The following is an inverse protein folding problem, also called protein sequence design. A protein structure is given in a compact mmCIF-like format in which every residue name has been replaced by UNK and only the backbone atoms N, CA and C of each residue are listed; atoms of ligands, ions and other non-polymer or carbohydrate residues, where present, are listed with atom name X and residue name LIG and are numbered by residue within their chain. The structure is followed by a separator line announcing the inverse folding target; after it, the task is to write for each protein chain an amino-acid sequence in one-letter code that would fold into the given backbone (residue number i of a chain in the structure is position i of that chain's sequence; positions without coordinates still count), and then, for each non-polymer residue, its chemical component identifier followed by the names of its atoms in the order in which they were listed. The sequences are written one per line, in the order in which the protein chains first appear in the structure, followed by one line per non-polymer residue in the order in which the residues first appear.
data_IF_770770110858
#
_entry.id   IF_770770110858
#
_cell.length_a   1.000
_cell.length_b   1.000
_cell.length_c   1.000
_cell.angle_alpha   90.00
_cell.angle_beta   90.00
_cell.angle_gamma   90.00
#
_symmetry.space_group_name_H-M   'P 1'
#
loop_
_entity.id
_entity.type
_entity.pdbx_description
1 polymer ?
#
# COMPACT_ATOMS: atom_id res chain seq x y z
N UNK A 1 -9.63 15.67 36.07
CA UNK A 1 -8.09 15.49 36.37
C UNK A 1 -7.67 15.64 34.58
N UNK A 2 -6.63 16.82 34.65
CA UNK A 2 -6.44 17.75 33.55
C UNK A 2 -5.09 16.98 33.14
N UNK A 3 -4.57 16.15 32.05
CA UNK A 3 -2.97 16.09 32.04
C UNK A 3 -2.89 17.18 30.79
N UNK A 4 -1.56 18.00 31.30
CA UNK A 4 -0.45 18.97 30.80
C UNK A 4 0.32 17.89 30.24
N UNK A 5 0.46 17.72 28.93
CA UNK A 5 1.41 17.71 28.05
C UNK A 5 2.94 18.52 28.12
N UNK A 6 3.25 19.09 28.89
CA UNK A 6 4.59 19.60 28.68
C UNK A 6 5.47 19.25 28.21
N UNK A 7 6.01 18.67 26.39
CA UNK A 7 6.80 18.70 26.38
C UNK A 7 7.61 19.49 26.03
N UNK A 8 8.72 19.85 26.36
CA UNK A 8 9.96 21.18 25.72
C UNK A 8 10.49 20.57 24.85
N UNK A 9 10.03 21.09 23.24
CA UNK A 9 10.61 21.14 22.24
C UNK A 9 11.64 21.47 22.28
N UNK A 10 12.89 20.90 22.46
CA UNK A 10 14.15 20.69 22.27
C UNK A 10 13.97 20.76 20.67
N UNK A 11 14.36 22.25 20.09
CA UNK A 11 14.90 22.59 18.73
C UNK A 11 15.58 21.64 18.21
N UNK A 12 15.45 20.52 17.61
CA UNK A 12 16.65 19.76 16.96
C UNK A 12 17.23 20.15 15.94
N UNK A 13 16.54 21.21 15.17
CA UNK A 13 16.88 22.04 13.94
C UNK A 13 18.34 22.57 13.88
N UNK A 14 18.89 22.90 15.16
CA UNK A 14 20.05 23.37 14.95
C UNK A 14 20.83 22.28 14.86
N UNK A 15 20.78 21.33 15.37
CA UNK A 15 21.54 19.93 15.63
C UNK A 15 21.48 19.07 14.10
N UNK A 16 20.25 19.63 13.34
CA UNK A 16 20.24 18.54 11.86
C UNK A 16 20.45 20.33 10.95
N UNK A 17 20.87 20.93 11.28
CA UNK A 17 21.48 22.46 10.10
C UNK A 17 22.97 22.09 10.56
N UNK A 18 23.60 21.96 11.73
CA UNK A 18 25.21 21.49 12.06
C UNK A 18 25.46 20.57 11.14
N UNK A 19 24.59 18.86 12.29
CA UNK A 19 25.45 17.75 10.79
C UNK A 19 25.15 17.96 9.55
N UNK A 20 24.21 18.80 8.86
CA UNK A 20 24.37 19.42 7.33
C UNK A 20 25.21 19.62 6.90
N UNK A 21 25.84 21.02 7.48
CA UNK A 21 27.04 22.07 7.40
C UNK A 21 28.16 21.21 7.60
N UNK A 22 28.55 20.21 8.43
CA UNK A 22 29.69 19.06 8.64
C UNK A 22 30.10 18.58 7.32
N UNK A 23 28.85 17.80 6.97
CA UNK A 23 28.61 16.79 5.88
C UNK A 23 28.89 17.25 4.58
N UNK A 24 28.52 18.71 4.54
CA UNK A 24 29.47 19.30 3.37
C UNK A 24 30.70 19.98 3.55
N UNK A 25 31.23 20.21 4.68
CA UNK A 25 32.60 20.93 4.60
C UNK A 25 33.48 19.56 4.58
N UNK A 26 33.44 17.71 5.17
CA UNK A 26 33.77 16.89 5.11
C UNK A 26 33.24 15.85 5.38
N UNK A 27 32.82 15.48 3.55
CA UNK A 27 31.92 14.51 3.40
C UNK A 27 32.82 13.07 3.09
N UNK A 28 34.37 12.94 3.40
CA UNK A 28 34.52 11.24 4.05
C UNK A 28 34.33 11.36 5.79
N UNK A 29 34.57 12.07 6.56
CA UNK A 29 34.02 11.78 7.76
C UNK A 29 32.67 11.29 7.93
N UNK A 30 31.90 10.90 7.33
CA UNK A 30 30.92 9.98 6.57
C UNK A 30 31.19 8.70 6.41
N UNK A 31 31.99 8.46 5.43
CA UNK A 31 32.88 6.99 5.22
C UNK A 31 33.47 6.37 6.21
N UNK A 32 34.28 7.26 6.95
CA UNK A 32 35.33 6.75 7.81
C UNK A 32 34.02 6.25 9.02
N UNK A 33 33.30 7.11 9.73
CA UNK A 33 32.09 6.82 11.17
C UNK A 33 31.80 5.45 9.91
N UNK A 34 31.08 5.08 8.78
CA UNK A 34 30.27 4.12 8.43
C UNK A 34 31.13 3.05 8.29
N UNK A 35 32.37 2.97 7.85
CA UNK A 35 33.65 2.27 7.96
C UNK A 35 34.20 1.84 9.63
N UNK A 36 33.91 2.66 10.83
CA UNK A 36 34.08 2.09 12.27
C UNK A 36 32.62 1.58 12.94
N UNK A 37 31.54 2.43 12.27
CA UNK A 37 30.21 1.22 12.65
C UNK A 37 30.07 -0.10 12.19
N UNK A 38 30.37 -0.17 10.93
CA UNK A 38 30.46 -1.86 10.28
C UNK A 38 31.22 -2.35 10.36
N UNK A 39 32.43 -2.16 10.53
CA UNK A 39 33.80 -3.07 10.55
C UNK A 39 33.79 -3.75 11.93
N UNK A 40 32.79 -3.33 13.12
CA UNK A 40 32.76 -3.90 14.34
C UNK A 40 31.96 -4.78 13.85
N UNK A 41 32.49 -6.10 14.57
CA UNK A 41 31.72 -7.32 14.05
C UNK A 41 30.13 -7.10 14.81
N UNK A 42 29.32 -7.13 14.36
CA UNK A 42 27.86 -7.49 15.00
C UNK A 42 27.71 -7.84 16.30
N UNK A 43 27.19 -7.42 17.59
CA UNK A 43 26.90 -8.31 18.77
C UNK A 43 26.56 -9.74 18.54
N UNK A 44 26.67 -10.83 18.71
CA UNK A 44 26.59 -11.91 18.87
C UNK A 44 24.63 -11.67 19.27
N UNK A 45 24.13 -12.42 18.14
CA UNK A 45 22.58 -12.42 18.11
C UNK A 45 22.43 -12.79 19.34
N UNK A 46 21.39 -12.43 20.40
CA UNK A 46 20.78 -12.37 21.72
C UNK A 46 19.64 -13.81 21.14
N UNK A 47 20.23 -15.27 21.57
CA UNK A 47 19.70 -16.21 21.07
C UNK A 47 18.01 -15.98 21.37
N UNK A 48 17.34 -16.13 20.04
CA UNK A 48 15.69 -15.50 20.54
C UNK A 48 15.20 -16.72 20.64
N UNK A 49 14.82 -16.85 21.58
CA UNK A 49 14.22 -17.60 22.31
C UNK A 49 12.89 -17.32 21.56
N UNK A 50 12.51 -18.35 20.47
CA UNK A 50 11.65 -18.48 19.34
C UNK A 50 10.24 -18.22 20.02
N UNK A 51 9.36 -17.48 19.90
CA UNK A 51 8.21 -17.43 20.59
C UNK A 51 7.34 -18.46 20.47
N UNK A 52 6.93 -19.41 21.57
CA UNK A 52 6.10 -20.15 21.34
C UNK A 52 5.04 -20.18 20.18
N UNK A 53 4.99 -21.32 19.20
CA UNK A 53 4.26 -21.16 18.07
C UNK A 53 3.05 -21.01 18.24
N UNK A 54 1.86 -20.07 17.74
CA UNK A 54 0.82 -20.26 18.31
C UNK A 54 0.48 -21.61 17.73
N UNK A 55 -0.89 -21.68 18.69
CA UNK A 55 -1.59 -22.83 18.73
C UNK A 55 -2.62 -22.45 17.34
N UNK A 56 -2.41 -23.36 15.95
CA UNK A 56 -3.44 -23.97 15.00
C UNK A 56 -4.69 -23.52 15.81
N UNK A 57 -5.48 -22.21 15.32
CA UNK A 57 -6.61 -21.64 15.40
C UNK A 57 -7.83 -23.20 15.01
N UNK A 58 -8.36 -23.35 15.95
CA UNK A 58 -9.75 -24.56 16.12
C UNK A 58 -10.52 -23.56 14.95
N UNK A 59 -10.02 -23.85 13.61
CA UNK A 59 -11.40 -23.54 12.74
C UNK A 59 -13.15 -24.44 12.50
N UNK A 60 -13.75 -23.89 12.73
CA UNK A 60 -15.27 -24.25 12.29
C UNK A 60 -14.83 -25.14 11.08
N UNK A 61 -15.00 -26.83 10.80
CA UNK A 61 -15.34 -27.27 9.63
C UNK A 61 -15.83 -26.72 8.80
N UNK A 62 -16.71 -26.55 8.87
CA UNK A 62 -18.32 -25.45 8.39
C UNK A 62 -17.88 -24.19 7.78
N UNK A 63 -17.57 -23.42 8.89
CA UNK A 63 -16.58 -22.07 8.46
C UNK A 63 -15.77 -22.52 7.02
N UNK A 64 -14.73 -23.52 7.25
CA UNK A 64 -14.02 -23.37 6.16
C UNK A 64 -14.86 -23.86 4.67
N UNK A 65 -15.29 -25.16 5.13
CA UNK A 65 -16.22 -25.36 3.39
C UNK A 65 -17.34 -24.27 3.08
N UNK A 66 -17.71 -23.44 3.56
CA UNK A 66 -18.47 -22.38 3.32
C UNK A 66 -17.17 -20.73 2.94
N UNK A 67 -16.01 -20.55 3.27
CA UNK A 67 -15.17 -20.02 2.45
C UNK A 67 -14.67 -20.47 1.23
N UNK A 68 -14.09 -21.83 1.09
CA UNK A 68 -14.06 -22.58 0.18
C UNK A 68 -15.09 -22.62 -1.26
N UNK A 69 -15.98 -23.05 -0.70
CA UNK A 69 -17.14 -22.07 -1.59
C UNK A 69 -17.70 -21.00 -2.17
N UNK A 70 -17.39 -19.68 -1.25
CA UNK A 70 -17.00 -18.59 -1.40
C UNK A 70 -16.19 -18.23 -2.62
N UNK A 71 -15.00 -19.01 -2.28
CA UNK A 71 -13.79 -18.41 -3.16
C UNK A 71 -13.69 -19.21 -4.61
N UNK A 72 -14.24 -20.27 -4.43
CA UNK A 72 -14.50 -20.68 -6.13
C UNK A 72 -15.43 -20.06 -7.02
N UNK A 73 -16.73 -19.31 -6.34
CA UNK A 73 -17.59 -18.33 -6.98
C UNK A 73 -17.40 -17.87 -7.10
N UNK A 74 -16.18 -16.65 -6.52
CA UNK A 74 -15.56 -15.38 -6.38
C UNK A 74 -14.64 -15.49 -7.96
N UNK A 75 -14.10 -16.62 -8.09
CA UNK A 75 -12.85 -17.55 -8.93
C UNK A 75 -13.79 -17.18 -10.76
N UNK A 76 -15.05 -17.21 -10.67
CA UNK A 76 -15.95 -18.02 -11.73
C UNK A 76 -15.86 -16.11 -12.80
N UNK A 77 -15.10 -16.51 -14.15
CA UNK A 77 -15.04 -15.54 -14.99
C UNK A 77 -15.91 -14.46 -14.90
N UNK A 78 -16.89 -14.58 -15.11
CA UNK A 78 -18.02 -13.68 -15.07
C UNK A 78 -17.99 -12.89 -13.34
N UNK A 79 -18.37 -13.29 -12.43
CA UNK A 79 -17.86 -13.03 -11.31
C UNK A 79 -16.82 -12.18 -11.30
N UNK A 80 -15.44 -12.14 -11.96
CA UNK A 80 -14.08 -11.36 -11.73
C UNK A 80 -14.88 -10.37 -12.41
N UNK A 81 -15.39 -10.43 -13.85
CA UNK A 81 -16.04 -9.57 -14.78
C UNK A 81 -16.74 -8.78 -13.90
N UNK A 82 -17.63 -8.88 -12.95
CA UNK A 82 -18.87 -8.09 -12.46
C UNK A 82 -17.99 -7.13 -11.48
N UNK A 83 -17.10 -8.12 -10.99
CA UNK A 83 -16.23 -6.65 -9.66
C UNK A 83 -14.99 -5.68 -10.26
N UNK A 84 -14.47 -6.41 -11.45
CA UNK A 84 -13.87 -5.31 -11.92
C UNK A 84 -14.70 -4.76 -12.53
N UNK A 85 -15.90 -4.53 -13.16
CA UNK A 85 -17.05 -3.58 -13.85
C UNK A 85 -16.92 -2.74 -12.46
N UNK A 86 -17.51 -3.20 -11.60
CA UNK A 86 -18.18 -2.11 -10.02
C UNK A 86 -16.92 -1.90 -9.97
N UNK A 87 -15.43 -1.74 -9.80
CA UNK A 87 -14.57 -0.84 -9.56
C UNK A 87 -13.95 -0.03 -10.58
N UNK A 88 -14.53 -0.05 -11.62
CA UNK A 88 -14.14 0.39 -12.59
C UNK A 88 -15.36 1.68 -12.64
N UNK A 89 -16.55 0.96 -12.59
CA UNK A 89 -17.64 2.16 -12.24
C UNK A 89 -17.62 3.26 -11.74
N UNK A 90 -17.06 2.62 -9.75
CA UNK A 90 -16.58 3.82 -8.75
C UNK A 90 -15.76 4.72 -9.42
N UNK A 91 -14.55 4.11 -9.94
CA UNK A 91 -13.17 5.00 -10.58
C UNK A 91 -13.89 5.69 -11.38
N UNK A 92 -14.47 5.54 -12.43
CA UNK A 92 -15.06 6.55 -13.62
C UNK A 92 -15.89 8.06 -12.73
N UNK A 93 -17.07 7.44 -12.16
CA UNK A 93 -17.72 8.37 -11.11
C UNK A 93 -17.28 9.23 -10.74
N UNK A 94 -15.71 9.01 -9.58
CA UNK A 94 -15.24 9.86 -9.26
C UNK A 94 -14.01 10.53 -9.89
N UNK A 95 -13.81 9.86 -10.76
CA UNK A 95 -13.32 10.86 -12.68
C UNK A 95 -14.30 11.85 -12.64
N UNK A 96 -15.44 11.70 -12.91
CA UNK A 96 -16.64 13.07 -13.40
C UNK A 96 -16.69 13.57 -12.14
N UNK A 97 -16.95 13.20 -11.12
CA UNK A 97 -17.04 13.98 -9.78
C UNK A 97 -15.58 15.24 -9.44
N UNK A 98 -14.26 14.76 -9.89
CA UNK A 98 -13.37 15.53 -9.84
C UNK A 98 -12.68 16.10 -11.14
N UNK A 99 -13.62 16.02 -12.19
CA UNK A 99 -13.33 16.90 -13.54
C UNK A 99 -13.21 17.99 -13.36
N UNK A 100 -13.29 19.19 -12.44
CA UNK A 100 -13.43 20.57 -12.30
C UNK A 100 -12.35 20.88 -11.51
N UNK A 101 -11.00 19.88 -11.26
CA UNK A 101 -10.25 20.29 -10.35
C UNK A 101 -9.19 19.77 -11.53
N UNK A 102 -8.83 19.81 -12.92
CA UNK A 102 -8.41 19.42 -13.90
C UNK A 102 -7.63 18.18 -13.60
N UNK A 103 -7.81 17.38 -13.46
CA UNK A 103 -7.25 15.87 -13.20
C UNK A 103 -7.57 14.94 -14.33
N UNK A 104 -6.53 15.30 -15.64
CA UNK A 104 -6.51 14.16 -16.82
C UNK A 104 -7.80 12.73 -16.72
N UNK A 105 -8.64 13.04 -17.82
CA UNK A 105 -9.33 12.14 -18.17
C UNK A 105 -8.15 10.43 -18.35
N UNK A 106 -7.51 9.47 -17.93
CA UNK A 106 -6.83 8.69 -17.82
C UNK A 106 -7.59 7.47 -18.99
N UNK A 107 -8.68 7.32 -18.64
CA UNK A 107 -9.66 5.96 -19.24
C UNK A 107 -11.01 6.43 -20.45
N UNK A 108 -10.26 5.88 -21.52
CA UNK A 108 -11.49 5.84 -22.82
C UNK A 108 -13.26 6.20 -22.03
N UNK A 109 -13.83 7.08 -22.21
CA UNK A 109 -15.02 7.83 -22.02
C UNK A 109 -15.94 7.69 -23.28
N UNK A 110 -17.44 7.60 -23.04
CA UNK A 110 -18.17 7.69 -24.34
C UNK A 110 -19.01 8.04 -23.47
N UNK A 111 -19.50 9.15 -24.09
CA UNK A 111 -20.75 10.60 -23.85
C UNK A 111 -22.35 9.59 -24.33
N UNK A 112 -22.39 9.04 -24.59
CA UNK A 112 -23.32 8.30 -25.54
C UNK A 112 -23.95 7.18 -24.58
N UNK A 113 -22.92 6.70 -23.76
CA UNK A 113 -22.67 5.96 -23.18
C UNK A 113 -23.05 6.52 -20.97
N UNK A 114 -23.73 5.20 -20.79
CA UNK A 114 -23.70 5.68 -18.93
C UNK A 114 -22.43 4.99 -17.90
N UNK A 115 -22.33 5.02 -17.20
CA UNK A 115 -21.31 4.88 -16.40
C UNK A 115 -20.72 3.49 -16.44
N UNK A 116 -21.63 2.66 -15.83
CA UNK A 116 -22.04 0.98 -16.20
C UNK A 116 -21.36 0.20 -17.93
N UNK A 117 -21.88 0.90 -18.54
CA UNK A 117 -21.88 0.88 -20.25
C UNK A 117 -20.10 0.81 -20.42
N UNK A 118 -19.58 2.31 -19.76
CA UNK A 118 -18.13 2.70 -20.22
C UNK A 118 -17.36 1.88 -18.92
N UNK A 119 -17.51 1.57 -18.64
CA UNK A 119 -17.09 0.56 -17.05
C UNK A 119 -17.04 -0.98 -17.99
N UNK A 120 -17.92 -1.42 -18.20
CA UNK A 120 -18.36 -2.94 -19.23
C UNK A 120 -17.18 -2.85 -20.56
N UNK A 121 -17.14 -1.59 -21.06
CA UNK A 121 -16.34 -1.69 -22.59
C UNK A 121 -14.54 -1.83 -21.84
N UNK A 122 -14.32 -0.90 -21.12
CA UNK A 122 -13.20 -0.37 -20.25
C UNK A 122 -12.57 -2.42 -20.03
N UNK A 123 -13.29 -2.84 -19.22
CA UNK A 123 -12.53 -3.98 -18.79
C UNK A 123 -12.96 -4.84 -19.73
N UNK A 124 -13.95 -5.18 -20.62
CA UNK A 124 -13.74 -6.02 -22.16
C UNK A 124 -12.34 -5.82 -22.60
N UNK A 125 -12.42 -4.42 -22.62
CA UNK A 125 -11.45 -4.26 -23.81
C UNK A 125 -9.80 -4.44 -22.83
N UNK A 126 -9.76 -4.41 -21.81
CA UNK A 126 -8.22 -4.82 -21.38
C UNK A 126 -8.01 -6.22 -20.90
N UNK A 127 -9.70 -6.77 -21.30
CA UNK A 127 -9.36 -8.38 -21.22
C UNK A 127 -8.73 -9.30 -22.14
N UNK A 128 -9.43 -8.43 -23.31
CA UNK A 128 -9.00 -8.64 -24.88
C UNK A 128 -7.63 -8.42 -25.08
N UNK A 129 -6.76 -7.03 -24.39
CA UNK A 129 -5.43 -7.13 -24.38
C UNK A 129 -4.73 -8.05 -23.18
N UNK A 130 -4.98 -8.65 -22.59
CA UNK A 130 -4.65 -9.46 -21.79
C UNK A 130 -4.67 -10.90 -22.27
N UNK A 131 -5.84 -11.63 -23.27
CA UNK A 131 -5.90 -12.89 -24.48
C UNK A 131 -7.00 -13.21 -23.15
N UNK A 132 -7.61 -12.90 -22.25
CA UNK A 132 -9.17 -13.65 -21.62
C UNK A 132 -9.82 -13.91 -22.71
#
# INVERSE_FOLDING_TARGET
MSFTFNRPQRSVLPQVAEALQQLHDDPQQLASERDRRYNRNPPPYAETTQPPTPASPVVDPFYEHQQKMLALYKSLPWKQFESQVKRETERLEHQRAHERFGRRQTLPWDDSSNDRANAENNVRSRWVEQGI
#
